data_IF_721606013625
#
_entry.id   IF_721606013625
#
_cell.length_a   1.000
_cell.length_b   1.000
_cell.length_c   1.000
_cell.angle_alpha   90.00
_cell.angle_beta   90.00
_cell.angle_gamma   90.00
#
_symmetry.space_group_name_H-M   'P 1'
#
loop_
_entity.id
_entity.type
_entity.pdbx_description
1 polymer ?
#
# COMPACT_ATOMS: atom_id res chain seq x y z
N UNK A 1 8.75 9.82 -69.80
CA UNK A 1 8.80 11.04 -68.46
C UNK A 1 10.03 10.36 -67.24
N UNK A 2 11.12 10.51 -67.17
CA UNK A 2 12.06 10.14 -66.71
C UNK A 2 12.22 10.09 -64.78
N UNK A 3 12.10 9.38 -64.14
CA UNK A 3 12.66 9.14 -63.04
C UNK A 3 14.04 9.52 -62.15
N UNK A 4 14.06 10.79 -61.38
CA UNK A 4 15.01 10.57 -60.37
C UNK A 4 15.56 9.40 -60.05
N UNK A 5 17.16 9.06 -59.98
CA UNK A 5 17.72 8.54 -58.83
C UNK A 5 17.51 8.68 -57.60
N UNK A 6 17.11 7.92 -56.86
CA UNK A 6 17.63 8.42 -55.18
C UNK A 6 18.66 8.14 -54.64
N UNK A 7 19.93 8.68 -54.60
CA UNK A 7 21.35 8.48 -54.15
C UNK A 7 21.20 7.80 -52.97
N UNK A 8 22.09 6.86 -52.42
CA UNK A 8 21.55 6.09 -50.91
C UNK A 8 22.93 6.43 -50.81
N UNK A 9 23.00 7.50 -49.40
CA UNK A 9 24.72 7.42 -48.25
C UNK A 9 24.23 6.54 -47.17
N UNK A 10 25.31 5.82 -47.49
CA UNK A 10 25.80 4.98 -46.31
C UNK A 10 26.94 5.83 -45.61
N UNK A 11 25.91 5.82 -44.73
CA UNK A 11 26.88 6.63 -43.13
C UNK A 11 27.40 5.43 -42.90
N UNK A 12 28.21 5.45 -42.84
CA UNK A 12 29.53 4.53 -41.63
C UNK A 12 29.42 5.21 -40.34
N UNK A 13 28.90 4.83 -39.73
CA UNK A 13 28.96 5.08 -38.16
C UNK A 13 29.94 4.68 -37.57
N UNK A 14 31.25 4.62 -37.78
CA UNK A 14 32.47 4.32 -37.13
C UNK A 14 32.63 5.11 -35.92
N UNK A 15 31.94 4.87 -34.84
CA UNK A 15 32.33 5.44 -33.28
C UNK A 15 32.23 5.12 -32.40
N UNK A 16 33.77 4.04 -32.19
CA UNK A 16 34.48 4.66 -30.65
C UNK A 16 33.66 4.13 -29.71
N UNK A 17 33.53 3.12 -29.27
CA UNK A 17 33.52 2.36 -27.83
C UNK A 17 34.63 2.29 -27.32
N UNK A 18 34.70 3.68 -26.22
CA UNK A 18 35.46 3.45 -24.83
C UNK A 18 34.69 4.72 -23.90
N UNK A 19 32.93 5.02 -23.78
CA UNK A 19 32.51 5.80 -22.76
C UNK A 19 31.77 4.23 -21.57
N UNK A 20 31.97 2.83 -22.26
CA UNK A 20 31.24 1.94 -21.41
C UNK A 20 31.98 1.24 -20.03
N UNK A 21 32.99 2.07 -19.96
CA UNK A 21 34.19 1.56 -18.77
C UNK A 21 34.38 2.34 -17.94
N UNK A 22 33.55 3.41 -18.18
CA UNK A 22 33.57 4.35 -16.66
C UNK A 22 32.45 4.31 -16.10
N UNK A 23 31.21 3.94 -16.68
CA UNK A 23 29.70 4.04 -15.86
C UNK A 23 29.99 2.76 -14.99
N UNK A 24 30.70 2.04 -15.38
CA UNK A 24 31.29 0.69 -13.95
C UNK A 24 31.45 0.87 -12.72
N UNK A 25 32.22 2.10 -12.62
CA UNK A 25 33.08 2.52 -11.37
C UNK A 25 32.31 3.43 -10.49
N UNK A 26 31.30 3.84 -10.73
CA UNK A 26 30.58 4.58 -9.86
C UNK A 26 29.56 3.72 -9.21
N UNK A 27 29.14 2.13 -9.13
CA UNK A 27 28.50 1.87 -8.54
C UNK A 27 28.92 1.39 -7.46
N UNK A 28 30.12 1.14 -6.87
CA UNK A 28 30.20 0.11 -6.61
C UNK A 28 31.10 1.68 -4.85
N UNK A 29 31.18 2.47 -4.55
CA UNK A 29 30.99 3.28 -3.50
C UNK A 29 29.52 3.99 -2.89
N UNK A 30 28.20 2.82 -3.21
CA UNK A 30 27.37 3.94 -2.35
C UNK A 30 26.81 2.11 -0.88
N UNK A 31 28.30 1.15 -0.78
CA UNK A 31 27.46 0.47 -0.02
C UNK A 31 27.74 0.99 1.48
N UNK A 32 27.42 2.01 2.05
CA UNK A 32 27.32 2.23 3.33
C UNK A 32 26.76 0.95 3.72
N UNK A 33 26.54 0.12 4.53
CA UNK A 33 25.85 -0.19 5.90
C UNK A 33 24.61 0.75 6.47
N UNK A 34 24.27 0.79 5.64
CA UNK A 34 22.54 1.84 5.85
C UNK A 34 22.10 0.03 6.28
N UNK A 35 21.80 -0.56 7.55
CA UNK A 35 20.46 -1.44 7.24
C UNK A 35 19.40 -0.71 7.38
N UNK A 36 19.38 -1.27 6.06
CA UNK A 36 17.61 -0.19 6.01
C UNK A 36 16.87 -0.65 7.38
N UNK A 37 16.55 0.45 8.17
CA UNK A 37 16.19 0.17 9.51
C UNK A 37 15.15 -1.07 9.57
N UNK A 38 15.39 -1.75 10.29
CA UNK A 38 14.59 -2.85 10.10
C UNK A 38 13.27 -2.46 10.76
N UNK A 39 12.44 -2.00 9.88
CA UNK A 39 11.16 -1.22 10.30
C UNK A 39 9.98 -2.82 10.53
N UNK A 40 10.45 -3.05 11.85
CA UNK A 40 9.61 -4.26 11.86
C UNK A 40 8.35 -3.24 12.47
N UNK A 41 7.38 -3.90 11.45
CA UNK A 41 6.18 -2.90 12.54
C UNK A 41 5.74 -3.70 13.59
N UNK A 42 5.42 -3.18 14.49
CA UNK A 42 5.21 -3.83 16.15
C UNK A 42 4.06 -4.26 15.91
N UNK A 43 4.42 -6.02 16.52
CA UNK A 43 2.91 -7.21 16.34
C UNK A 43 2.17 -6.00 16.43
N UNK A 44 1.43 -4.95 17.13
CA UNK A 44 0.02 -4.46 17.27
C UNK A 44 -0.53 -4.06 16.18
N UNK A 45 0.29 -3.50 14.79
CA UNK A 45 -0.19 -2.79 14.12
C UNK A 45 0.03 -3.69 12.90
N UNK A 46 0.57 -4.99 12.73
CA UNK A 46 0.30 -6.40 11.56
C UNK A 46 -1.48 -7.04 12.69
N UNK A 47 -1.37 -6.88 13.68
CA UNK A 47 -2.16 -7.39 14.38
C UNK A 47 -3.30 -6.85 14.05
N UNK A 48 -3.72 -5.24 13.82
CA UNK A 48 -4.97 -4.39 13.82
C UNK A 48 -5.13 -4.63 12.15
N UNK A 49 -4.05 -4.81 11.80
CA UNK A 49 -4.42 -4.64 9.98
C UNK A 49 -4.54 -5.83 9.49
N UNK A 50 -4.30 -7.26 10.21
CA UNK A 50 -4.74 -8.50 9.76
C UNK A 50 -6.10 -8.69 9.92
N UNK A 51 -6.76 -8.24 11.23
CA UNK A 51 -7.89 -7.75 11.43
C UNK A 51 -8.99 -6.90 10.56
N UNK A 52 -8.62 -5.69 10.25
CA UNK A 52 -9.15 -4.99 8.95
C UNK A 52 -9.07 -5.80 7.99
N UNK A 53 -8.47 -5.83 7.48
CA UNK A 53 -8.42 -7.30 6.43
C UNK A 53 -9.66 -8.36 6.38
N UNK A 54 -9.71 -9.40 7.37
CA UNK A 54 -10.43 -10.26 7.94
C UNK A 54 -12.00 -9.36 7.96
N UNK A 55 -12.18 -8.57 8.43
CA UNK A 55 -13.58 -7.26 8.79
C UNK A 55 -14.00 -6.85 7.63
N UNK A 56 -13.39 -6.57 6.72
CA UNK A 56 -13.58 -6.24 5.39
C UNK A 56 -13.68 -7.89 4.38
N UNK A 57 -13.44 -8.54 4.52
CA UNK A 57 -13.58 -9.44 3.74
C UNK A 57 -15.06 -10.22 4.23
N UNK A 58 -15.18 -10.09 5.72
CA UNK A 58 -16.61 -10.53 6.28
C UNK A 58 -17.63 -9.47 5.62
N UNK A 59 -17.47 -8.27 5.27
CA UNK A 59 -18.10 -7.52 4.44
C UNK A 59 -18.44 -6.45 5.70
N UNK A 60 -18.03 -6.43 6.69
CA UNK A 60 -18.16 -5.39 7.85
C UNK A 60 -16.74 -3.73 8.31
N UNK A 61 -17.77 -3.37 7.06
CA UNK A 61 -16.73 -1.93 6.88
C UNK A 61 -16.60 -1.20 8.34
N UNK A 62 -17.39 -0.76 8.97
CA UNK A 62 -17.25 -0.26 9.95
C UNK A 62 -16.25 -0.67 11.20
N UNK A 63 -16.39 -2.17 10.81
CA UNK A 63 -14.82 -2.31 12.17
C UNK A 63 -13.53 -2.53 11.10
N UNK A 64 -13.71 -2.93 10.24
CA UNK A 64 -12.41 -2.67 8.92
C UNK A 64 -11.89 -1.29 9.04
N UNK A 65 -12.67 -0.24 9.15
CA UNK A 65 -12.37 1.23 9.35
C UNK A 65 -11.41 1.00 10.51
N UNK A 66 -11.92 0.62 11.47
CA UNK A 66 -11.12 1.07 13.01
C UNK A 66 -9.86 0.32 12.81
N UNK A 67 -10.21 -0.63 12.72
CA UNK A 67 -8.82 -1.68 12.55
C UNK A 67 -7.93 -1.14 11.53
N UNK A 68 -7.91 -0.62 10.57
CA UNK A 68 -7.25 0.01 9.54
C UNK A 68 -6.70 1.70 10.48
N UNK A 69 -7.67 2.47 11.05
CA UNK A 69 -7.04 3.49 12.12
C UNK A 69 -6.27 3.08 13.16
N UNK A 70 -6.80 2.17 13.82
CA UNK A 70 -5.98 1.65 14.87
C UNK A 70 -4.08 1.49 14.00
N UNK A 71 -4.20 0.27 13.01
CA UNK A 71 -2.75 0.01 12.38
C UNK A 71 -1.95 1.08 12.09
N UNK A 72 -2.75 2.36 11.38
CA UNK A 72 -2.30 3.21 10.84
C UNK A 72 -1.49 4.22 11.61
N UNK A 73 -2.28 4.10 13.16
CA UNK A 73 -1.58 4.99 14.17
C UNK A 73 -0.05 4.69 14.68
N UNK A 74 0.19 3.21 14.27
CA UNK A 74 1.72 2.72 14.46
C UNK A 74 2.58 3.54 13.34
N UNK A 75 1.87 4.27 12.47
CA UNK A 75 3.13 5.53 11.39
C UNK A 75 3.74 4.88 10.38
N UNK A 76 4.97 5.45 10.33
CA UNK A 76 5.68 4.70 8.92
C UNK A 76 5.90 3.70 8.74
N UNK A 77 5.65 2.96 7.41
CA UNK A 77 5.73 1.35 7.49
C UNK A 77 4.22 0.89 7.39
N UNK A 78 3.07 1.64 7.79
CA UNK A 78 2.04 1.24 7.70
C UNK A 78 0.75 1.98 6.62
N UNK A 79 2.08 2.74 5.62
CA UNK A 79 1.22 3.15 4.95
C UNK A 79 -0.04 3.15 3.75
N UNK A 80 0.19 1.35 3.68
CA UNK A 80 -1.43 0.83 3.12
C UNK A 80 -2.16 0.40 4.26
N UNK A 81 -2.12 0.56 6.09
CA UNK A 81 -2.83 0.75 6.88
C UNK A 81 -3.40 2.30 6.78
N UNK A 82 -3.17 3.17 6.19
CA UNK A 82 -3.70 4.57 5.96
C UNK A 82 -4.17 4.61 5.13
N UNK A 83 -3.77 4.05 3.58
CA UNK A 83 -4.82 3.75 2.94
C UNK A 83 -6.04 3.32 2.62
N UNK A 84 -6.40 1.83 3.70
CA UNK A 84 -7.33 1.05 3.79
C UNK A 84 -8.25 2.20 4.92
N UNK A 85 -7.67 2.57 5.98
CA UNK A 85 -8.53 3.45 6.62
C UNK A 85 -9.09 4.74 6.34
N UNK A 86 -8.14 5.33 4.75
CA UNK A 86 -9.05 6.33 4.40
C UNK A 86 -10.07 5.69 3.23
N UNK A 87 -10.09 4.37 2.79
CA UNK A 87 -11.18 4.10 1.77
C UNK A 87 -12.38 3.36 2.29
N UNK A 88 -12.28 3.13 3.47
CA UNK A 88 -13.09 2.22 4.42
C UNK A 88 -13.89 3.41 5.19
N UNK A 89 -13.37 4.57 5.01
CA UNK A 89 -13.60 5.67 5.75
C UNK A 89 -15.00 6.68 4.65
N UNK A 90 -14.16 6.86 3.65
CA UNK A 90 -14.59 7.01 2.17
C UNK A 90 -16.33 6.48 2.01
N UNK A 91 -16.41 4.83 2.40
CA UNK A 91 -16.98 4.41 1.75
C UNK A 91 -18.73 4.17 2.74
N UNK A 92 -18.03 4.16 4.35
CA UNK A 92 -18.81 4.60 5.17
C UNK A 92 -19.50 6.52 4.92
N UNK A 93 -18.83 6.72 4.61
CA UNK A 93 -19.42 8.49 4.26
C UNK A 93 -20.71 8.55 3.03
N UNK A 94 -19.98 7.63 2.31
CA UNK A 94 -21.12 7.42 1.15
C UNK A 94 -22.32 6.67 1.24
N UNK A 95 -22.17 5.65 2.44
CA UNK A 95 -23.60 4.53 2.86
C UNK A 95 -24.39 5.83 3.49
N UNK A 96 -23.73 6.99 3.88
CA UNK A 96 -24.77 7.57 4.72
C UNK A 96 -24.68 8.13 6.18
N UNK A 97 -25.83 8.68 6.77
CA UNK A 97 -26.05 8.36 8.22
C UNK A 97 -25.40 9.92 9.23
N UNK A 98 -25.65 10.14 10.41
CA UNK A 98 -25.50 10.78 11.06
C UNK A 98 -23.83 11.35 10.97
N UNK A 99 -22.90 10.03 10.69
CA UNK A 99 -21.44 10.52 11.19
C UNK A 99 -20.87 10.52 9.84
N UNK A 100 -21.32 10.78 8.67
CA UNK A 100 -21.08 10.46 6.92
C UNK A 100 -20.09 12.01 7.00
N UNK A 101 -20.08 12.80 7.49
CA UNK A 101 -18.94 14.05 7.37
C UNK A 101 -18.33 13.91 8.26
N UNK A 102 -17.82 13.26 9.25
CA UNK A 102 -16.68 12.82 9.88
C UNK A 102 -16.04 11.93 9.13
N UNK A 103 -16.67 10.58 8.66
CA UNK A 103 -16.12 9.89 7.81
C UNK A 103 -15.27 10.20 6.86
N UNK A 104 -16.07 11.42 6.19
CA UNK A 104 -15.44 11.92 4.71
C UNK A 104 -14.49 13.01 5.27
N UNK A 105 -14.06 13.82 6.21
CA UNK A 105 -13.25 14.23 6.44
C UNK A 105 -11.77 13.42 6.80
N UNK A 106 -12.35 12.24 7.87
CA UNK A 106 -11.29 11.12 8.07
C UNK A 106 -10.40 10.72 7.08
N UNK A 107 -11.65 10.20 6.28
CA UNK A 107 -11.22 9.58 4.99
C UNK A 107 -9.89 10.20 4.07
N UNK A 108 -10.65 11.52 3.89
CA UNK A 108 -9.61 12.47 2.68
C UNK A 108 -8.31 12.89 3.58
N UNK A 109 -8.52 12.64 4.91
CA UNK A 109 -7.61 13.09 6.12
C UNK A 109 -5.97 11.67 5.71
N UNK A 110 -6.69 10.43 5.80
CA UNK A 110 -5.77 9.13 5.86
C UNK A 110 -5.25 9.19 4.53
N UNK A 111 -6.17 9.45 3.51
CA UNK A 111 -5.53 9.03 2.08
C UNK A 111 -4.58 10.33 1.88
N UNK A 112 -4.93 11.57 2.14
CA UNK A 112 -4.17 12.75 2.25
C UNK A 112 -2.57 12.57 2.71
N UNK A 113 -2.25 12.01 4.04
CA UNK A 113 -1.33 11.43 4.55
C UNK A 113 -0.53 10.35 3.85
N UNK A 114 -1.10 9.82 3.68
CA UNK A 114 -0.37 8.08 2.90
C UNK A 114 -0.25 8.34 1.19
N UNK A 115 -0.99 9.32 0.79
CA UNK A 115 -0.62 10.29 -0.73
C UNK A 115 0.74 10.66 -0.84
N UNK A 116 0.77 11.82 0.52
CA UNK A 116 2.09 12.60 0.48
C UNK A 116 3.51 11.99 1.26
N UNK A 117 3.02 10.77 1.67
CA UNK A 117 4.05 10.02 2.16
C UNK A 117 4.42 9.10 0.50
N UNK A 118 4.01 9.09 -0.18
CA UNK A 118 4.23 8.71 -1.85
C UNK A 118 3.31 7.37 -2.28
N UNK A 119 2.67 6.97 -1.53
CA UNK A 119 1.74 5.83 -1.65
C UNK A 119 0.58 6.00 -2.34
N UNK A 120 1.41 5.48 -3.77
CA UNK A 120 0.40 5.13 -5.31
C UNK A 120 -1.11 5.06 -5.20
N UNK A 121 -1.48 4.23 -4.37
CA UNK A 121 -2.68 3.73 -4.42
C UNK A 121 -3.95 4.81 -3.44
N UNK A 122 -3.30 5.88 -3.01
CA UNK A 122 -3.77 6.88 -2.16
C UNK A 122 -3.78 7.99 -2.94
N UNK A 123 -3.11 8.02 -3.80
CA UNK A 123 -2.73 9.15 -4.96
C UNK A 123 -4.03 9.00 -6.28
N UNK A 124 -3.95 7.72 -6.67
CA UNK A 124 -4.98 7.11 -7.20
C UNK A 124 -6.44 7.25 -6.44
N UNK A 125 -6.59 7.28 -5.33
CA UNK A 125 -7.79 7.34 -4.67
C UNK A 125 -8.10 8.67 -4.72
N UNK A 126 -6.92 9.36 -4.31
CA UNK A 126 -7.66 10.68 -4.13
C UNK A 126 -8.04 11.20 -5.35
N UNK A 127 -7.30 11.15 -6.49
CA UNK A 127 -7.14 11.27 -8.13
C UNK A 127 -8.85 11.37 -8.28
N UNK A 128 -9.53 9.89 -8.00
CA UNK A 128 -11.32 9.76 -8.38
C UNK A 128 -11.73 10.24 -6.89
N UNK A 129 -11.53 10.84 -5.84
CA UNK A 129 -12.46 11.39 -5.06
C UNK A 129 -12.67 12.46 -5.40
N UNK A 130 -11.51 13.28 -5.50
CA UNK A 130 -11.79 14.98 -6.04
C UNK A 130 -12.17 14.90 -7.67
N UNK A 131 -12.53 13.56 -8.17
CA UNK A 131 -12.97 13.79 -9.46
C UNK A 131 -14.58 13.91 -9.62
N UNK A 132 -15.16 12.69 -8.85
CA UNK A 132 -16.13 12.42 -8.62
C UNK A 132 -17.09 13.77 -7.46
N UNK A 133 -16.49 14.31 -7.12
CA UNK A 133 -16.73 15.61 -6.36
C UNK A 133 -16.79 16.96 -7.19
N UNK A 134 -16.25 16.45 -8.43
CA UNK A 134 -16.29 18.20 -9.16
C UNK A 134 -15.09 19.29 -9.00
N UNK A 135 -14.25 18.37 -8.31
CA UNK A 135 -12.68 19.25 -7.82
C UNK A 135 -11.45 18.91 -8.53
N UNK A 136 -12.02 19.29 -10.26
CA UNK A 136 -10.72 19.39 -11.03
C UNK A 136 -9.63 19.27 -10.76
N UNK A 137 -8.97 20.79 -10.02
CA UNK A 137 -7.86 20.88 -9.92
C UNK A 137 -7.41 20.36 -8.93
N UNK A 138 -7.89 19.50 -8.44
CA UNK A 138 -7.21 18.38 -7.09
C UNK A 138 -6.76 16.96 -7.76
N UNK A 139 -8.19 16.75 -8.89
CA UNK A 139 -8.18 15.46 -9.29
C UNK A 139 -6.83 15.50 -10.49
N UNK A 140 -6.71 16.46 -10.97
CA UNK A 140 -5.35 16.60 -11.94
C UNK A 140 -3.99 16.25 -11.03
N UNK A 141 -3.75 17.06 -9.85
CA UNK A 141 -2.52 17.41 -8.94
C UNK A 141 -2.64 15.57 -8.60
N UNK A 142 -3.36 15.16 -7.81
CA UNK A 142 -3.06 13.66 -7.26
C UNK A 142 -3.05 12.98 -8.81
N UNK A 143 -3.79 13.11 -9.91
CA UNK A 143 -3.30 12.38 -10.99
C UNK A 143 -2.24 12.18 -11.50
N UNK A 144 -1.40 13.30 -11.39
CA UNK A 144 0.04 13.84 -11.73
C UNK A 144 0.93 13.42 -11.10
N UNK A 145 0.75 13.24 -9.43
CA UNK A 145 1.48 12.59 -8.35
C UNK A 145 1.39 10.78 -8.54
N UNK A 146 0.19 10.13 -8.91
CA UNK A 146 0.00 9.29 -8.94
C UNK A 146 0.92 8.30 -10.14
N UNK A 147 0.78 9.15 -11.41
CA UNK A 147 1.20 8.63 -12.69
C UNK A 147 3.11 9.07 -12.90
N UNK A 148 3.28 9.99 -11.90
CA UNK A 148 4.40 9.77 -12.20
C UNK A 148 5.31 9.10 -10.66
N UNK A 149 4.70 7.96 -9.87
CA UNK A 149 5.27 7.26 -8.97
C UNK A 149 6.10 6.52 -9.34
N UNK A 150 7.21 6.14 -9.23
CA UNK A 150 8.03 5.59 -9.86
C UNK A 150 7.98 3.51 -9.01
N UNK A 151 7.20 3.85 -7.90
CA UNK A 151 7.00 2.63 -6.97
C UNK A 151 5.75 1.83 -8.53
N UNK A 152 5.01 2.54 -8.72
CA UNK A 152 3.61 2.40 -9.01
C UNK A 152 3.99 1.56 -10.75
N UNK A 153 5.11 2.95 -11.29
CA UNK A 153 5.44 2.32 -12.52
C UNK A 153 6.28 1.45 -12.48
N UNK A 154 7.36 1.19 -11.44
CA UNK A 154 8.43 -0.06 -11.67
C UNK A 154 8.06 -1.20 -10.66
N UNK A 155 6.28 -1.36 -10.61
CA UNK A 155 6.03 -2.32 -10.00
C UNK A 155 4.97 -3.05 -11.02
N UNK A 156 4.71 -1.83 -12.42
CA UNK A 156 3.74 -2.23 -13.39
C UNK A 156 2.14 -2.43 -12.98
N UNK A 157 1.80 -1.66 -11.58
CA UNK A 157 0.68 -1.59 -11.13
C UNK A 157 0.15 -0.53 -11.66
N UNK A 158 -1.54 -0.94 -12.10
CA UNK A 158 -2.54 -0.17 -13.10
C UNK A 158 -3.46 0.38 -11.69
N UNK A 159 -3.51 0.97 -11.22
CA UNK A 159 -4.89 1.52 -10.42
C UNK A 159 -5.80 2.28 -11.42
N UNK A 160 -5.62 3.31 -12.01
CA UNK A 160 -6.76 3.72 -13.40
C UNK A 160 -6.42 4.04 -14.32
N UNK A 161 -7.78 3.58 -14.92
CA UNK A 161 -7.61 3.66 -16.27
C UNK A 161 -6.71 5.07 -17.28
N UNK A 162 -6.55 4.60 -18.09
CA UNK A 162 -5.99 5.48 -19.13
C UNK A 162 -7.22 6.54 -19.70
N UNK A 163 -8.57 5.80 -19.68
CA UNK A 163 -9.57 7.03 -19.86
C UNK A 163 -9.81 8.05 -18.81
N UNK A 164 -9.55 7.88 -17.74
CA UNK A 164 -10.16 8.41 -16.76
C UNK A 164 -8.97 9.19 -15.93
N UNK A 165 -7.49 8.97 -16.42
CA UNK A 165 -6.57 9.90 -16.39
C UNK A 165 -6.69 10.90 -17.15
N UNK A 166 -6.71 10.37 -18.71
CA UNK A 166 -7.36 11.29 -19.86
C UNK A 166 -8.07 12.20 -19.45
N UNK A 167 -9.56 12.16 -18.87
CA UNK A 167 -10.80 13.01 -18.57
C UNK A 167 -10.64 13.56 -17.15
N UNK A 168 -9.12 13.23 -16.54
CA UNK A 168 -9.34 14.13 -15.65
C UNK A 168 -8.63 15.34 -15.60
N UNK A 169 -6.80 14.86 -16.70
CA UNK A 169 -6.30 15.72 -17.39
C UNK A 169 -6.90 17.08 -18.41
N UNK A 170 -7.95 16.28 -18.48
CA UNK A 170 -8.82 17.59 -19.65
C UNK A 170 -9.63 18.30 -18.98
N UNK A 171 -9.92 18.40 -18.23
CA UNK A 171 -11.08 18.51 -17.10
C UNK A 171 -10.40 20.32 -16.79
N UNK A 172 -9.36 20.67 -16.91
CA UNK A 172 -9.00 21.34 -16.32
C UNK A 172 -8.40 22.52 -17.82
N UNK A 173 -8.46 23.86 -17.93
CA UNK A 173 -7.56 24.21 -18.77
C UNK A 173 -6.09 24.26 -18.99
N UNK A 174 -5.60 24.42 -20.01
CA UNK A 174 -4.16 24.25 -20.33
C UNK A 174 -3.06 25.10 -19.53
N UNK A 175 -3.84 26.65 -19.24
CA UNK A 175 -2.83 27.10 -18.04
C UNK A 175 -3.25 26.87 -16.28
N UNK A 176 -4.17 26.18 -16.18
CA UNK A 176 -4.50 25.78 -14.55
C UNK A 176 -3.54 24.46 -14.47
N UNK A 177 -3.22 23.45 -16.41
CA UNK A 177 -2.31 22.44 -15.71
C UNK A 177 -0.90 22.47 -15.68
N UNK A 178 -0.75 23.55 -16.43
CA UNK A 178 0.44 24.34 -16.30
C UNK A 178 1.13 24.31 -14.82
N UNK A 179 0.45 25.31 -13.61
CA UNK A 179 0.52 25.34 -12.77
C UNK A 179 0.39 24.12 -11.98
N UNK A 180 -0.72 23.64 -11.97
CA UNK A 180 -0.33 22.01 -11.45
C UNK A 180 0.37 21.25 -11.62
N UNK A 181 1.10 21.36 -12.87
CA UNK A 181 2.25 20.25 -12.71
C UNK A 181 3.51 20.63 -12.72
N UNK A 182 3.26 22.19 -12.41
CA UNK A 182 4.63 23.09 -11.45
C UNK A 182 4.94 22.58 -10.09
N UNK A 183 3.17 22.65 -9.27
CA UNK A 183 3.18 21.84 -8.25
C UNK A 183 4.11 20.72 -8.02
N UNK A 184 3.58 20.24 -9.14
CA UNK A 184 4.08 18.39 -9.16
C UNK A 184 4.99 18.10 -8.85
N UNK A 185 5.61 18.48 -10.09
CA UNK A 185 7.23 18.25 -9.88
C UNK A 185 8.19 18.71 -8.90
N UNK A 186 7.53 19.41 -8.07
CA UNK A 186 8.03 19.81 -6.97
C UNK A 186 7.95 19.17 -5.62
N UNK A 187 6.83 18.18 -5.63
CA UNK A 187 6.76 17.18 -4.44
C UNK A 187 7.29 16.09 -4.64
N UNK A 188 7.66 16.33 -3.14
CA UNK A 188 9.16 16.11 -2.12
C UNK A 188 7.92 14.60 -0.90
N UNK A 189 8.12 13.10 -1.65
CA UNK A 189 6.98 13.04 0.00
C UNK A 189 7.77 13.24 0.89
N UNK A 190 6.40 13.26 1.93
CA UNK A 190 6.88 13.59 3.92
C UNK A 190 6.49 11.98 4.01
N UNK A 191 7.92 10.91 5.02
CA UNK A 191 7.55 10.27 5.70
C UNK A 191 6.76 10.53 6.58
N UNK A 192 5.73 9.36 6.99
CA UNK A 192 4.55 9.26 8.19
C UNK A 192 5.53 9.16 9.42
N UNK A 193 5.42 9.91 10.48
CA UNK A 193 6.53 9.81 11.58
C UNK A 193 5.80 7.94 12.07
N UNK A 194 6.75 8.09 12.50
CA UNK A 194 6.62 6.36 13.90
C UNK A 194 5.39 7.16 15.02
N UNK A 195 3.92 6.66 15.05
CA UNK A 195 3.27 6.80 15.91
C UNK A 195 3.51 5.71 17.37
N UNK A 196 2.43 6.31 17.83
CA UNK A 196 2.11 5.28 19.37
C UNK A 196 0.78 5.50 19.23
N UNK A 197 0.31 4.29 19.13
CA UNK A 197 -1.00 3.92 18.92
C UNK A 197 -1.71 4.29 20.22
N UNK A 198 -2.89 4.73 20.65
CA UNK A 198 -3.41 4.87 22.24
C UNK A 198 -3.94 3.69 22.82
N UNK A 199 -3.97 3.73 23.89
CA UNK A 199 -4.82 2.65 24.69
C UNK A 199 -6.52 1.95 24.11
N UNK A 200 -6.46 2.43 23.49
CA UNK A 200 -8.06 2.34 23.04
C UNK A 200 -8.16 1.02 21.42
N UNK A 201 -6.96 1.55 21.14
CA UNK A 201 -6.46 0.74 19.76
C UNK A 201 -5.54 -0.40 20.30
N UNK A 202 -4.86 -0.43 21.58
CA UNK A 202 -4.38 -1.40 22.38
C UNK A 202 -4.63 -2.65 22.83
N UNK A 203 -6.42 -2.03 23.47
CA UNK A 203 -7.41 -2.70 23.83
C UNK A 203 -8.30 -4.12 23.22
N UNK A 204 -8.55 -2.74 21.91
CA UNK A 204 -9.22 -3.28 20.58
C UNK A 204 -8.27 -4.75 19.96
N UNK A 205 -6.55 -4.56 20.32
CA UNK A 205 -5.92 -5.67 19.39
C UNK A 205 -5.95 -7.25 20.50
N UNK A 206 -5.73 -6.49 21.87
CA UNK A 206 -5.44 -7.65 23.14
C UNK A 206 -6.86 -8.31 23.44
N UNK A 207 -8.16 -7.69 23.10
CA UNK A 207 -8.91 -8.59 23.62
C UNK A 207 -9.45 -10.09 23.15
N UNK A 208 -8.73 -9.77 21.86
CA UNK A 208 -9.12 -11.16 20.92
C UNK A 208 -8.11 -12.13 21.01
N UNK A 209 -7.03 -11.38 21.75
CA UNK A 209 -5.85 -12.86 21.63
C UNK A 209 -6.09 -13.72 22.93
N UNK A 210 -6.66 -13.50 23.25
CA UNK A 210 -7.32 -14.42 24.86
C UNK A 210 -8.03 -15.21 24.76
N UNK A 211 -9.62 -14.67 23.76
CA UNK A 211 -10.21 -15.66 23.23
C UNK A 211 -9.70 -16.74 21.95
N UNK A 212 -8.74 -16.25 21.77
CA UNK A 212 -7.90 -17.40 20.34
C UNK A 212 -7.29 -18.17 21.01
N UNK A 213 -6.67 -17.77 22.02
CA UNK A 213 -5.81 -19.11 23.08
C UNK A 213 -6.75 -19.51 23.37
N UNK A 214 -7.64 -18.69 24.09
CA UNK A 214 -9.01 -20.07 24.71
C UNK A 214 -9.37 -21.02 23.83
N UNK A 215 -9.73 -20.57 22.37
CA UNK A 215 -10.54 -21.62 21.33
C UNK A 215 -9.47 -22.36 20.80
N UNK A 216 -7.92 -22.30 20.35
CA UNK A 216 -6.64 -23.06 20.15
C UNK A 216 -6.23 -23.56 20.94
N UNK A 217 -6.75 -23.68 22.39
CA UNK A 217 -6.08 -24.76 23.24
C UNK A 217 -6.94 -26.47 23.11
N UNK A 218 -6.13 -26.80 22.36
CA UNK A 218 -7.23 -28.32 22.31
C UNK A 218 -7.84 -28.72 23.36
N UNK A 219 -8.89 -29.32 23.03
CA UNK A 219 -9.43 -29.98 24.21
C UNK A 219 -7.99 -31.37 24.52
N UNK A 220 -7.84 -31.66 25.68
CA UNK A 220 -7.36 -32.55 26.35
C UNK A 220 -7.55 -33.65 25.67
N UNK A 221 -6.73 -34.42 24.96
CA UNK A 221 -6.26 -35.18 24.36
C UNK A 221 -7.01 -36.49 25.46
N UNK A 222 -7.95 -37.57 25.05
CA UNK A 222 -8.32 -38.27 26.49
C UNK A 222 -7.17 -39.24 26.26
N UNK A 223 -7.08 -39.40 27.38
CA UNK A 223 -5.36 -40.41 27.79
C UNK A 223 -5.55 -41.67 26.52
N UNK A 224 -4.62 -42.03 26.13
CA UNK A 224 -4.42 -42.82 25.04
C UNK A 224 -4.21 -44.37 25.92
N UNK A 225 -5.01 -44.86 26.14
CA UNK A 225 -5.16 -46.39 26.74
C UNK A 225 -3.77 -47.27 25.97
N UNK A 226 -2.72 -47.40 27.09
CA UNK A 226 -1.75 -48.09 26.38
C UNK A 226 -2.17 -49.34 26.43
N UNK A 227 -2.38 -49.61 25.11
CA UNK A 227 -2.43 -51.39 24.86
C UNK A 227 -1.39 -52.46 25.84
N UNK A 228 -2.06 -52.91 26.58
CA UNK A 228 -1.01 -53.88 27.95
C UNK A 228 0.12 -54.46 27.03
N UNK A 229 1.36 -54.40 27.56
CA UNK A 229 2.84 -55.08 27.28
C UNK A 229 2.13 -56.71 27.82
N UNK A 230 1.68 -57.28 27.04
CA UNK A 230 1.69 -58.70 26.92
C UNK A 230 2.87 -59.41 27.36
N UNK A 231 2.76 -59.88 28.71
CA UNK A 231 3.86 -60.44 29.61
C UNK A 231 4.31 -62.00 28.87
N UNK A 232 4.82 -62.08 27.85
CA UNK A 232 5.50 -63.69 27.93
C UNK A 232 5.87 -64.53 29.19
N UNK A 233 4.60 -65.44 29.09
CA UNK A 233 5.14 -66.60 29.76
C UNK A 233 6.00 -67.52 29.43
N UNK A 234 7.00 -67.84 30.12
CA UNK A 234 8.24 -68.90 29.69
C UNK A 234 8.05 -70.71 30.30
N UNK A 235 7.74 -71.45 29.55
CA UNK A 235 7.92 -72.97 29.70
C UNK A 235 6.98 -73.73 30.35
N UNK A 236 6.84 -74.78 29.30
CA UNK A 236 7.47 -76.33 29.21
C UNK A 236 7.42 -77.14 28.67
N UNK A 237 8.50 -77.85 27.88
CA UNK A 237 8.64 -79.00 27.04
C UNK A 237 8.09 -80.28 28.20
N UNK A 238 7.82 -81.43 27.35
CA UNK A 238 7.29 -82.76 27.71
C UNK A 238 5.71 -82.17 26.91
#
# INVERSE_FOLDING_TARGET
MRRPALLREDVKMRYSLPVLALALGLAACGSTNDQAPAFRGGAGGDAAYGRGLQALDDGNIGQANEYFACAAQFGGGYEVAWYYAGTTALDLAEAGGPEAEAYREEGVYYLTTSGNAGWGASQAALARYYHDRGNAQEAVYWTMLYTNNVREMSLGLTRMGTGLIADIRDSVPAETFAEIQNRAVHFIPEAIPVGRPGEECNAAIQGNRETRSRRQRPAPQPPTSQPGSQRRQPGSPY
#
